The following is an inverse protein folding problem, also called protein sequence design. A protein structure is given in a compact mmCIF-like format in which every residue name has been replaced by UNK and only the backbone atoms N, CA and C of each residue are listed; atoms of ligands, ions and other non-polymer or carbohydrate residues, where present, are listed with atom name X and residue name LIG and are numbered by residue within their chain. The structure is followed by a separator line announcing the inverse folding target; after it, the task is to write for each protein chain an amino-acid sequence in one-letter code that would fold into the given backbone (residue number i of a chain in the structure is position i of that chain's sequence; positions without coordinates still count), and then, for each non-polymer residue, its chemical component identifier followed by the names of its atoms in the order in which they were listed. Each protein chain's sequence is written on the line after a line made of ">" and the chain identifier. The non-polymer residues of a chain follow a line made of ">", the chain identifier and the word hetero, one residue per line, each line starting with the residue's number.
data_IF_778538977534
#
_entry.id   IF_778538977534
#
_cell.length_a   1.000
_cell.length_b   1.000
_cell.length_c   1.000
_cell.angle_alpha   90.00
_cell.angle_beta   90.00
_cell.angle_gamma   90.00
#
_symmetry.space_group_name_H-M   'P 1'
#
loop_
_entity.id
_entity.type
_entity.pdbx_description
1 polymer ?
#
# COMPACT_ATOMS: atom_id res chain seq x y z
N UNK A 1 31.11 -31.21 7.34
CA UNK A 1 30.57 -30.47 8.18
C UNK A 1 30.14 -28.84 8.44
N UNK A 2 31.73 -28.90 8.55
CA UNK A 2 32.16 -27.41 8.39
C UNK A 2 31.34 -26.13 7.69
N UNK A 3 31.39 -27.13 6.24
CA UNK A 3 30.35 -26.52 5.49
C UNK A 3 29.00 -26.24 5.80
N UNK A 4 28.57 -27.11 6.13
CA UNK A 4 27.47 -26.94 6.72
C UNK A 4 26.54 -25.50 7.36
N UNK A 5 27.75 -25.62 8.20
CA UNK A 5 27.42 -24.72 9.59
C UNK A 5 28.02 -23.10 9.12
N UNK A 6 28.45 -22.92 7.88
CA UNK A 6 28.77 -21.93 6.55
C UNK A 6 27.33 -21.83 6.09
N UNK A 7 26.84 -22.34 5.57
CA UNK A 7 25.56 -22.33 4.52
C UNK A 7 24.39 -21.61 5.50
N UNK A 8 24.17 -22.00 7.09
CA UNK A 8 23.17 -21.67 7.83
C UNK A 8 24.03 -20.11 8.32
N UNK A 9 24.82 -19.88 7.94
CA UNK A 9 25.63 -18.78 8.58
C UNK A 9 25.04 -17.77 7.77
N UNK A 10 24.89 -18.12 6.65
CA UNK A 10 24.65 -17.16 5.15
C UNK A 10 22.70 -17.14 5.14
N UNK A 11 22.29 -18.63 5.51
CA UNK A 11 21.22 -18.48 5.05
C UNK A 11 20.48 -17.66 6.68
N UNK A 12 20.94 -17.05 7.88
CA UNK A 12 20.54 -16.70 8.42
C UNK A 12 20.47 -15.13 8.05
N UNK A 13 21.80 -14.72 7.51
CA UNK A 13 22.11 -13.28 7.15
C UNK A 13 20.95 -12.91 5.75
N UNK A 14 20.66 -13.92 5.00
CA UNK A 14 19.44 -13.59 3.80
C UNK A 14 18.68 -13.17 4.26
N UNK A 15 17.91 -14.25 5.55
CA UNK A 15 16.54 -13.80 6.15
C UNK A 15 16.64 -12.55 7.21
N UNK A 16 17.67 -12.26 7.64
CA UNK A 16 17.63 -10.84 8.11
C UNK A 16 17.97 -9.71 7.07
N UNK A 17 18.71 -9.61 6.17
CA UNK A 17 18.54 -9.03 5.11
C UNK A 17 17.45 -8.47 4.49
N UNK A 18 16.39 -10.20 4.19
CA UNK A 18 15.04 -9.62 3.60
C UNK A 18 14.33 -9.25 4.98
N UNK A 19 14.30 -9.75 5.80
CA UNK A 19 13.56 -9.15 7.11
C UNK A 19 13.92 -7.50 6.78
N UNK A 20 15.01 -7.17 7.38
CA UNK A 20 15.14 -5.26 6.83
C UNK A 20 14.93 -4.83 5.60
N UNK A 21 14.85 -5.56 4.45
CA UNK A 21 14.24 -5.03 3.43
C UNK A 21 13.02 -4.89 3.80
N UNK A 22 12.17 -5.86 4.05
CA UNK A 22 10.97 -6.00 4.13
C UNK A 22 9.93 -4.51 5.00
N UNK A 23 10.59 -4.76 6.26
CA UNK A 23 10.58 -3.20 6.81
C UNK A 23 10.69 -2.48 6.62
N UNK A 24 11.41 -1.81 5.83
CA UNK A 24 12.05 -0.50 4.99
C UNK A 24 10.73 -0.40 3.86
N UNK A 25 10.27 -1.28 3.32
CA UNK A 25 9.36 -1.59 2.43
C UNK A 25 8.07 -1.51 3.12
N UNK A 26 7.31 -1.81 4.05
CA UNK A 26 6.28 -0.98 4.99
C UNK A 26 6.29 -0.26 5.70
N UNK A 27 7.66 0.24 6.10
CA UNK A 27 8.02 1.70 6.44
C UNK A 27 7.48 2.89 5.62
N UNK A 28 8.07 2.27 4.25
CA UNK A 28 7.56 3.53 2.90
C UNK A 28 6.27 3.59 2.70
N UNK A 29 5.33 2.62 2.80
CA UNK A 29 4.29 2.46 2.85
C UNK A 29 3.22 3.57 3.51
N UNK A 30 4.12 4.02 4.12
CA UNK A 30 3.49 5.44 5.26
C UNK A 30 3.66 6.82 4.69
N UNK A 31 5.12 6.50 3.41
CA UNK A 31 5.20 7.59 2.97
C UNK A 31 4.51 7.99 1.50
N UNK A 32 4.16 6.80 1.18
CA UNK A 32 3.57 6.48 -0.12
C UNK A 32 1.84 6.72 -0.03
N UNK A 33 1.48 8.12 -1.07
CA UNK A 33 0.24 8.59 -1.11
C UNK A 33 -0.62 8.20 -2.42
N UNK A 34 -1.49 7.83 -2.00
CA UNK A 34 -2.81 7.87 -2.93
C UNK A 34 -3.45 8.50 -2.99
N UNK A 35 -4.55 9.18 -4.12
CA UNK A 35 -5.85 10.05 -4.17
C UNK A 35 -6.56 9.09 -4.72
N UNK A 36 -7.81 8.57 -4.12
CA UNK A 36 -9.13 8.60 -4.80
C UNK A 36 -10.18 9.49 -5.08
N UNK A 37 -11.08 9.66 -5.81
CA UNK A 37 -11.79 10.36 -6.18
C UNK A 37 -13.52 9.72 -6.20
N UNK A 38 -14.52 10.40 -6.47
CA UNK A 38 -15.84 10.34 -6.85
C UNK A 38 -16.51 11.53 -7.29
N UNK A 39 -17.85 11.39 -7.86
CA UNK A 39 -18.51 11.95 -8.09
C UNK A 39 -17.84 13.02 -9.59
N UNK A 40 -16.91 12.99 -10.08
CA UNK A 40 -15.89 13.58 -10.86
C UNK A 40 -14.77 14.66 -10.74
N UNK A 41 -14.73 13.97 -9.55
CA UNK A 41 -13.52 14.79 -8.54
C UNK A 41 -14.37 16.02 -7.47
N UNK A 42 -15.72 16.05 -7.25
CA UNK A 42 -16.31 16.55 -6.22
C UNK A 42 -15.62 16.42 -4.78
N UNK A 43 -15.52 15.00 -4.64
CA UNK A 43 -14.92 14.16 -3.44
C UNK A 43 -13.53 13.44 -3.66
N UNK A 44 -12.12 14.46 -2.89
CA UNK A 44 -11.46 13.36 -3.15
C UNK A 44 -10.60 12.98 -1.65
N UNK A 45 -10.62 11.84 -1.88
CA UNK A 45 -10.23 10.90 -0.34
C UNK A 45 -8.11 10.51 -1.01
N UNK A 46 -7.45 11.09 0.29
CA UNK A 46 -5.99 10.78 0.46
C UNK A 46 -5.89 9.83 1.39
N UNK A 47 -4.97 8.74 0.77
CA UNK A 47 -4.82 7.48 1.45
C UNK A 47 -3.12 7.00 1.83
N UNK A 48 -2.79 7.00 2.71
CA UNK A 48 -1.38 6.19 2.76
C UNK A 48 -1.78 4.37 1.75
N UNK A 49 -0.35 4.35 1.35
CA UNK A 49 -0.50 2.78 0.54
C UNK A 49 -1.33 1.71 1.77
N UNK A 50 -0.93 1.72 2.90
CA UNK A 50 -1.17 0.84 4.38
C UNK A 50 -2.78 0.60 4.16
N UNK A 51 -3.48 2.08 3.94
CA UNK A 51 -5.29 2.23 3.56
C UNK A 51 -5.21 3.29 4.64
N UNK A 52 -4.67 3.83 5.21
CA UNK A 52 -5.31 4.72 6.24
C UNK A 52 -5.63 6.01 5.29
N UNK A 53 -6.85 6.11 5.39
CA UNK A 53 -7.15 8.08 5.45
C UNK A 53 -6.78 8.92 5.80
N UNK A 54 -5.51 9.79 5.54
CA UNK A 54 -5.18 10.87 5.85
C UNK A 54 -6.08 11.92 5.38
N UNK A 55 -6.87 12.06 4.23
CA UNK A 55 -7.23 13.46 4.28
C UNK A 55 -8.43 13.45 3.29
N UNK A 56 -9.32 14.02 3.34
CA UNK A 56 -10.40 14.29 2.30
C UNK A 56 -11.01 15.28 2.13
N UNK A 57 -11.43 15.78 0.89
CA UNK A 57 -11.72 16.91 0.50
C UNK A 57 -13.13 16.85 -0.24
N UNK A 58 -13.93 17.50 0.00
CA UNK A 58 -14.76 18.03 -0.28
C UNK A 58 -15.70 19.30 -1.16
N UNK A 59 -16.16 19.25 -2.59
CA UNK A 59 -16.76 20.86 -3.22
C UNK A 59 -17.60 21.17 -2.39
N UNK A 60 -17.43 22.11 -1.78
CA UNK A 60 -18.20 23.75 -1.20
C UNK A 60 -19.53 23.39 -1.84
N UNK A 61 -19.66 22.81 -3.39
CA UNK A 61 -21.53 23.02 -3.76
C UNK A 61 -22.08 21.72 -3.40
N UNK A 62 -21.22 21.03 -2.64
CA UNK A 62 -21.93 19.96 -2.12
C UNK A 62 -22.90 20.26 -0.62
N UNK A 63 -21.98 20.90 -0.14
CA UNK A 63 -23.09 21.37 1.06
C UNK A 63 -24.45 22.37 1.43
N UNK A 64 -25.09 21.15 1.09
CA UNK A 64 -26.65 21.36 1.06
C UNK A 64 -27.30 20.26 1.65
N UNK A 65 -27.89 20.46 2.82
CA UNK A 65 -28.93 19.87 3.41
C UNK A 65 -30.04 18.86 2.86
N UNK A 66 -30.23 19.05 1.76
CA UNK A 66 -31.13 18.31 0.70
C UNK A 66 -30.57 17.29 0.02
N UNK A 67 -28.66 17.22 -0.05
CA UNK A 67 -27.70 16.26 -0.65
C UNK A 67 -26.99 15.46 0.48
N UNK A 68 -27.54 15.16 1.76
CA UNK A 68 -26.57 14.20 2.68
C UNK A 68 -26.57 12.89 2.43
N UNK A 69 -27.76 12.71 1.77
CA UNK A 69 -27.43 11.16 1.94
C UNK A 69 -25.79 11.01 0.06
N UNK A 70 -26.45 12.32 -0.81
CA UNK A 70 -25.56 11.74 -1.74
C UNK A 70 -24.09 12.31 -1.52
N UNK A 71 -23.92 13.18 -0.78
CA UNK A 71 -22.07 13.48 -0.37
C UNK A 71 -21.98 12.05 0.62
N UNK A 72 -22.59 11.50 1.77
CA UNK A 72 -22.59 10.47 2.27
C UNK A 72 -21.81 9.16 1.44
N UNK A 73 -22.90 8.88 0.12
CA UNK A 73 -22.23 8.06 -0.58
C UNK A 73 -21.04 7.93 -1.54
N UNK A 74 -21.03 9.50 -1.57
CA UNK A 74 -20.15 10.04 -2.69
C UNK A 74 -18.45 10.22 -1.93
N UNK A 75 -18.89 10.19 -0.46
CA UNK A 75 -17.18 10.08 0.88
C UNK A 75 -16.64 8.38 0.78
N UNK A 76 -17.96 7.70 0.68
CA UNK A 76 -17.83 6.33 0.77
C UNK A 76 -17.16 5.95 -0.60
N UNK A 77 -17.47 6.15 -1.87
CA UNK A 77 -16.85 6.00 -3.01
C UNK A 77 -15.92 6.13 -3.41
N UNK A 78 -15.35 7.93 -2.85
CA UNK A 78 -14.17 8.33 -2.93
C UNK A 78 -13.09 7.62 -1.70
N UNK A 79 -13.42 7.03 -0.52
CA UNK A 79 -12.62 6.62 0.76
C UNK A 79 -12.00 4.57 -0.37
N UNK A 80 -13.39 4.26 -0.82
CA UNK A 80 -13.31 2.81 -1.55
C UNK A 80 -11.51 2.93 -2.63
N UNK A 81 -12.17 4.21 -3.65
CA UNK A 81 -11.27 4.36 -4.38
C UNK A 81 -9.80 4.37 -3.85
N UNK A 82 -9.70 5.34 -3.22
CA UNK A 82 -8.18 5.25 -3.03
C UNK A 82 -7.48 4.40 -1.79
N UNK A 83 -8.62 3.34 -0.82
CA UNK A 83 -7.99 2.22 -0.60
C UNK A 83 -7.84 1.21 -1.12
N UNK A 84 -8.37 0.72 -2.53
CA UNK A 84 -7.87 0.45 -3.51
C UNK A 84 -6.70 0.36 -4.27
N UNK A 85 -6.55 1.95 -4.93
CA UNK A 85 -5.32 2.76 -5.00
C UNK A 85 -4.16 2.09 -4.07
N UNK A 86 -4.47 2.40 -2.85
CA UNK A 86 -3.20 1.69 -1.88
C UNK A 86 -2.98 0.58 -1.84
N UNK A 87 -3.78 -0.53 -1.95
CA UNK A 87 -3.65 -1.93 -2.24
C UNK A 87 -2.59 -1.89 -3.12
N UNK A 88 -3.12 -1.50 -4.30
CA UNK A 88 -2.50 -1.64 -5.69
C UNK A 88 -0.88 -1.08 -5.10
N UNK A 89 -0.66 0.21 -4.72
CA UNK A 89 0.68 0.84 -4.47
C UNK A 89 1.29 -0.15 -3.91
N UNK A 90 0.63 -0.64 -2.81
CA UNK A 90 1.66 -1.44 -1.35
C UNK A 90 2.06 -2.58 -2.50
N UNK A 91 1.03 -3.16 -3.23
CA UNK A 91 1.40 -4.23 -3.60
C UNK A 91 2.80 -4.11 -4.75
N UNK A 92 2.96 -3.22 -5.75
CA UNK A 92 3.65 -2.37 -5.86
C UNK A 92 5.14 -2.41 -5.40
N UNK A 93 5.24 -1.57 -4.46
CA UNK A 93 6.16 -1.26 -3.34
C UNK A 93 6.61 -3.14 -2.88
N UNK A 94 5.97 -3.83 -2.58
CA UNK A 94 6.47 -5.16 -2.33
C UNK A 94 6.60 -5.82 -3.64
N UNK A 95 6.28 -5.75 -4.69
CA UNK A 95 7.01 -6.31 -5.84
C UNK A 95 8.82 -5.81 -5.82
N UNK A 96 8.90 -4.49 -6.09
CA UNK A 96 10.13 -4.01 -5.88
C UNK A 96 11.12 -4.74 -4.94
N UNK A 97 10.81 -4.91 -3.33
CA UNK A 97 11.40 -5.93 -2.60
C UNK A 97 11.79 -7.19 -3.22
N UNK A 98 10.63 -7.78 -4.06
CA UNK A 98 11.09 -8.93 -4.15
C UNK A 98 11.87 -9.27 -5.44
N UNK A 99 11.66 -8.07 -6.23
CA UNK A 99 12.95 -8.17 -7.35
C UNK A 99 14.37 -7.75 -7.14
N UNK A 100 14.27 -6.80 -5.87
CA UNK A 100 15.83 -7.11 -5.49
C UNK A 100 16.32 -7.94 -4.83
N UNK A 101 15.43 -9.28 -4.47
CA UNK A 101 16.00 -10.29 -3.95
C UNK A 101 16.00 -11.59 -5.22
N UNK A 102 17.51 -12.26 -5.29
CA UNK A 102 17.28 -13.18 -6.42
C UNK A 102 16.48 -14.61 -6.08
N UNK A 103 15.62 -14.52 -6.36
CA UNK A 103 15.01 -15.82 -6.28
C UNK A 103 15.08 -17.24 -7.10
N UNK A 104 15.48 -17.73 -6.75
CA UNK A 104 14.94 -18.97 -7.40
C UNK A 104 14.12 -19.04 -8.65
N UNK A 105 14.58 -19.77 -9.79
CA UNK A 105 13.24 -20.23 -10.68
C UNK A 105 11.94 -20.96 -10.04
N UNK A 106 10.51 -20.57 -10.38
CA UNK A 106 9.92 -21.47 -9.10
C UNK A 106 8.98 -21.12 -8.58
N UNK A 107 9.90 -20.26 -7.51
CA UNK A 107 9.46 -19.93 -6.39
C UNK A 107 8.72 -18.42 -6.09
N UNK A 108 7.56 -18.47 -5.80
CA UNK A 108 6.97 -17.46 -5.76
C UNK A 108 6.13 -17.28 -4.01
N UNK A 109 6.91 -15.80 -3.82
CA UNK A 109 6.22 -15.21 -2.97
C UNK A 109 4.81 -15.56 -2.35
N UNK A 110 3.93 -15.50 -1.30
CA UNK A 110 2.75 -15.53 -1.37
C UNK A 110 1.88 -14.39 -1.35
N UNK A 111 2.17 -13.40 -2.38
CA UNK A 111 1.49 -11.60 -2.41
C UNK A 111 0.71 -12.28 -3.59
#
# INVERSE_FOLDING_TARGET
>A
MLKGLGDMGKLMKQAQEMQSKMQEAQDKLDDVKVTGESGAGMVTATASAKGEVVGLSIDASLFNPDDKEVVEDLIVAAIKDAQTKAAEAAQAEMGKVTEGLALPPGMKLPF
#
